data_IF_974328917032
#
_entry.id   IF_974328917032
#
_cell.length_a   1.000
_cell.length_b   1.000
_cell.length_c   1.000
_cell.angle_alpha   90.00
_cell.angle_beta   90.00
_cell.angle_gamma   90.00
#
_symmetry.space_group_name_H-M   'P 1'
#
loop_
_entity.id
_entity.type
_entity.pdbx_description
1 polymer ?
#
# COMPACT_ATOMS: atom_id res chain seq x y z
N UNK A 1 -7.91 -14.94 1.02
CA UNK A 1 -9.25 -15.35 -0.15
C UNK A 1 -9.79 -13.83 -0.01
N UNK A 2 -10.38 -13.27 1.44
CA UNK A 2 -11.23 -11.86 1.43
C UNK A 2 -10.95 -11.04 0.70
N UNK A 3 -9.47 -10.64 0.46
CA UNK A 3 -9.02 -9.68 -0.17
C UNK A 3 -8.76 -9.60 -1.35
N UNK A 4 -9.07 -10.90 -2.47
CA UNK A 4 -9.08 -10.83 -3.75
C UNK A 4 -9.59 -10.61 -4.55
N UNK A 5 -10.79 -10.35 -3.97
CA UNK A 5 -12.17 -9.44 -4.60
C UNK A 5 -12.45 -8.17 -3.87
N UNK A 6 -11.91 -6.79 -4.26
CA UNK A 6 -12.50 -5.64 -3.78
C UNK A 6 -12.84 -6.12 -2.49
N UNK A 7 -12.47 -5.79 -1.48
CA UNK A 7 -13.13 -6.58 0.16
C UNK A 7 -13.76 -5.24 0.38
N UNK A 8 -14.93 -5.41 0.71
CA UNK A 8 -15.56 -4.50 1.57
C UNK A 8 -15.06 -4.48 3.05
N UNK A 9 -15.20 -2.70 3.75
CA UNK A 9 -14.79 -2.55 5.16
C UNK A 9 -15.40 -3.85 5.98
N UNK A 10 -16.73 -4.04 5.76
CA UNK A 10 -17.62 -4.68 6.93
C UNK A 10 -16.68 -6.46 7.06
N UNK A 11 -16.72 -7.06 5.82
CA UNK A 11 -15.80 -8.09 5.42
C UNK A 11 -14.50 -8.47 6.38
N UNK A 12 -13.68 -7.28 5.99
CA UNK A 12 -12.17 -6.94 6.53
C UNK A 12 -12.54 -6.73 7.95
N UNK A 13 -13.52 -6.29 8.77
CA UNK A 13 -13.47 -5.73 10.11
C UNK A 13 -14.36 -7.00 10.24
N UNK A 14 -14.65 -8.04 9.92
CA UNK A 14 -15.09 -9.09 11.10
C UNK A 14 -14.12 -9.88 10.89
N UNK A 15 -13.42 -9.96 9.93
CA UNK A 15 -12.11 -11.35 9.58
C UNK A 15 -11.25 -10.57 10.26
N UNK A 16 -10.84 -9.40 10.55
CA UNK A 16 -9.97 -9.37 11.48
C UNK A 16 -10.30 -9.21 13.11
N UNK A 17 -11.52 -8.85 13.15
CA UNK A 17 -12.30 -8.53 14.80
C UNK A 17 -12.25 -10.11 14.68
N UNK A 18 -12.36 -11.68 13.93
CA UNK A 18 -11.85 -13.03 14.47
C UNK A 18 -11.24 -13.15 14.46
N UNK A 19 -10.31 -13.09 13.56
CA UNK A 19 -8.95 -13.18 13.70
C UNK A 19 -7.92 -12.27 13.17
N UNK A 20 -7.32 -11.59 13.96
CA UNK A 20 -6.60 -10.37 13.96
C UNK A 20 -4.88 -11.00 12.93
N UNK A 21 -4.50 -12.29 12.93
CA UNK A 21 -3.38 -13.10 12.28
C UNK A 21 -3.74 -13.03 10.96
N UNK A 22 -5.29 -12.74 10.99
CA UNK A 22 -5.32 -12.72 9.15
C UNK A 22 -4.46 -11.65 8.34
N UNK A 23 -4.16 -10.84 9.02
CA UNK A 23 -3.57 -9.41 8.45
C UNK A 23 -1.88 -9.65 8.07
N UNK A 24 -1.77 -10.64 9.09
CA UNK A 24 -0.10 -11.10 8.91
C UNK A 24 -0.43 -12.02 7.63
N UNK A 25 -1.22 -12.96 7.45
CA UNK A 25 -0.99 -14.15 6.56
C UNK A 25 -0.55 -14.10 4.97
N UNK A 26 -0.10 -14.61 4.76
CA UNK A 26 0.50 -14.74 3.33
C UNK A 26 -0.16 -15.46 2.46
N UNK A 27 -0.80 -15.09 1.24
CA UNK A 27 -1.28 -15.78 0.45
C UNK A 27 -0.32 -16.42 -0.79
N UNK A 28 -1.07 -17.12 -1.27
CA UNK A 28 -0.20 -17.80 -2.45
C UNK A 28 0.76 -17.61 -2.82
N UNK A 29 0.84 -16.15 -3.36
CA UNK A 29 2.55 -15.33 -4.02
C UNK A 29 3.21 -14.80 -2.94
N UNK A 30 3.18 -14.77 -1.36
CA UNK A 30 3.29 -14.38 -0.69
C UNK A 30 3.00 -12.67 -0.41
N UNK A 31 1.39 -12.55 -0.89
CA UNK A 31 0.54 -11.36 -0.39
C UNK A 31 0.23 -11.40 0.36
N UNK A 32 0.21 -10.04 1.61
CA UNK A 32 -0.44 -9.68 2.55
C UNK A 32 -1.44 -9.45 1.85
N UNK A 33 -3.06 -9.13 3.04
CA UNK A 33 -3.90 -8.45 2.33
C UNK A 33 -3.42 -7.07 1.97
N UNK A 34 -2.39 -6.43 2.14
CA UNK A 34 -2.02 -5.25 2.52
C UNK A 34 -1.94 -5.14 0.72
N UNK A 35 -1.47 -5.94 0.12
CA UNK A 35 -0.52 -5.97 -1.31
C UNK A 35 -1.90 -6.82 -2.09
N UNK A 36 -2.79 -6.93 -1.45
CA UNK A 36 -4.18 -7.06 -2.46
C UNK A 36 -4.94 -5.91 -2.37
N UNK A 37 -5.18 -5.39 -1.49
CA UNK A 37 -5.48 -3.69 -1.20
C UNK A 37 -5.19 -2.68 -2.13
N UNK A 38 -3.94 -2.87 -2.14
CA UNK A 38 -3.12 -2.00 -2.58
C UNK A 38 -3.37 -2.40 -4.24
N UNK A 39 -3.69 -3.58 -4.62
CA UNK A 39 -3.71 -3.83 -6.22
C UNK A 39 -5.18 -3.75 -6.59
N UNK A 40 -5.67 -3.93 -5.58
CA UNK A 40 -7.48 -4.16 -6.47
C UNK A 40 -8.62 -2.60 -6.34
N UNK A 41 -7.75 -1.70 -5.69
CA UNK A 41 -8.40 0.12 -5.40
C UNK A 41 -9.30 -0.33 -4.47
N UNK A 42 -9.16 -1.16 -3.19
CA UNK A 42 -9.66 -0.98 -1.81
C UNK A 42 -10.13 0.42 -1.23
N UNK A 43 -10.79 0.38 -0.58
CA UNK A 43 -11.38 2.14 -0.19
C UNK A 43 -9.74 2.47 0.71
N UNK A 44 -10.07 3.55 1.29
CA UNK A 44 -8.98 3.79 2.03
C UNK A 44 -9.00 3.41 3.30
N UNK A 45 -10.36 2.93 3.79
CA UNK A 45 -10.56 2.23 5.30
C UNK A 45 -10.23 1.20 5.26
N UNK A 46 -10.43 0.27 4.33
CA UNK A 46 -10.00 -0.90 3.87
C UNK A 46 -8.51 -1.13 4.70
N UNK A 47 -7.72 -0.36 3.88
CA UNK A 47 -6.24 -0.26 3.60
C UNK A 47 -5.98 0.67 5.26
N UNK A 48 -6.45 1.33 5.81
CA UNK A 48 -6.03 2.02 7.44
C UNK A 48 -6.45 1.01 8.36
N UNK A 49 -7.11 0.13 8.58
CA UNK A 49 -7.81 -1.16 9.10
C UNK A 49 -6.60 -1.85 9.53
N UNK A 50 -6.31 -2.31 7.87
CA UNK A 50 -5.26 -3.40 7.24
C UNK A 50 -4.00 -2.43 8.18
N UNK A 51 -3.71 -1.50 8.10
CA UNK A 51 -2.76 -0.85 8.78
C UNK A 51 -2.41 -0.66 10.03
N UNK A 52 -3.45 -0.44 10.24
CA UNK A 52 -3.87 -0.39 11.79
C UNK A 52 -3.66 -1.73 12.78
N UNK A 53 -3.99 -2.99 12.37
CA UNK A 53 -3.79 -4.20 13.04
C UNK A 53 -2.19 -4.36 12.68
N UNK A 54 -1.99 -4.08 10.80
CA UNK A 54 -0.36 -4.91 11.33
C UNK A 54 0.79 -3.51 10.43
N UNK A 55 0.86 -2.53 10.88
CA UNK A 55 1.38 -1.10 9.98
C UNK A 55 2.80 -1.82 9.36
N UNK A 56 3.52 -2.97 9.59
CA UNK A 56 4.90 -3.26 9.18
C UNK A 56 4.75 -4.35 8.00
N UNK A 57 3.46 -4.62 7.30
CA UNK A 57 2.57 -4.76 6.09
C UNK A 57 3.18 -3.92 5.23
N UNK A 58 3.64 -2.70 5.21
CA UNK A 58 4.02 -1.71 4.40
C UNK A 58 5.52 -1.99 4.02
N UNK A 59 6.02 -2.67 4.70
CA UNK A 59 7.63 -2.83 4.43
C UNK A 59 7.92 -4.73 4.03
N UNK A 60 6.78 -5.37 3.97
CA UNK A 60 6.79 -6.93 3.56
C UNK A 60 7.13 -7.05 2.05
N UNK A 61 7.55 -7.45 1.44
CA UNK A 61 8.04 -8.05 0.08
C UNK A 61 7.29 -9.18 -0.12
N UNK A 62 6.55 -9.41 -1.28
CA UNK A 62 5.82 -10.28 -1.72
C UNK A 62 7.21 -11.76 -1.90
N UNK A 63 6.75 -13.23 -1.85
CA UNK A 63 7.95 -13.88 -2.30
C UNK A 63 8.29 -14.22 -3.63
N UNK A 64 7.59 -13.44 -4.87
CA UNK A 64 8.14 -13.85 -6.13
C UNK A 64 8.63 -12.69 -6.72
N UNK A 65 7.90 -11.78 -6.92
CA UNK A 65 9.23 -10.41 -7.54
C UNK A 65 9.61 -9.77 -6.60
N UNK A 66 10.08 -9.77 -5.37
CA UNK A 66 10.11 -8.95 -4.49
C UNK A 66 9.44 -7.64 -4.21
N UNK A 67 7.71 -7.30 -4.21
CA UNK A 67 7.42 -5.98 -4.57
C UNK A 67 7.03 -5.98 -3.37
N UNK A 68 6.64 -4.37 -3.01
CA UNK A 68 6.46 -4.07 -1.84
C UNK A 68 4.74 -3.54 -2.26
N UNK A 69 3.84 -3.46 -1.59
CA UNK A 69 2.64 -2.83 -1.56
C UNK A 69 2.69 -1.14 -1.93
N UNK A 70 3.64 -0.66 -1.89
CA UNK A 70 3.60 0.83 -2.61
C UNK A 70 3.67 0.52 -4.46
N UNK A 71 4.71 -0.59 -4.90
CA UNK A 71 4.64 -0.69 -5.82
C UNK A 71 3.55 -1.18 -6.75
N UNK A 72 2.86 -2.32 -6.10
CA UNK A 72 1.25 -2.54 -5.94
C UNK A 72 0.54 -0.88 -6.67
N UNK A 73 0.65 -0.17 -5.56
CA UNK A 73 -0.24 0.81 -5.62
C UNK A 73 -0.27 2.02 -7.06
N UNK A 74 1.21 1.69 -7.30
CA UNK A 74 1.49 2.84 -8.04
C UNK A 74 1.42 2.22 -9.46
N UNK A 75 1.46 0.36 -9.41
CA UNK A 75 1.27 -0.43 -10.70
C UNK A 75 -0.34 0.05 -11.14
N UNK A 76 -0.97 0.26 -9.97
CA UNK A 76 -2.52 -0.24 -10.39
C UNK A 76 -2.93 1.01 -10.38
N UNK A 77 -2.35 2.16 -10.02
CA UNK A 77 -3.29 3.57 -10.38
C UNK A 77 -4.21 3.89 -8.97
N UNK A 78 -3.79 3.15 -7.84
CA UNK A 78 -4.76 3.67 -6.35
C UNK A 78 -4.95 5.30 -6.39
N UNK A 79 -6.16 5.02 -5.31
CA UNK A 79 -6.95 6.63 -4.83
C UNK A 79 -5.09 7.61 -3.98
N UNK A 80 -5.09 8.93 -4.29
CA UNK A 80 -3.82 9.35 -3.40
C UNK A 80 -4.05 9.24 -2.12
N UNK A 81 -5.11 8.91 -1.75
CA UNK A 81 -5.24 9.18 -0.27
C UNK A 81 -4.81 7.51 0.35
N UNK A 82 -4.98 6.39 -0.35
CA UNK A 82 -4.44 4.90 -0.22
C UNK A 82 -3.04 5.16 0.00
N UNK A 83 -2.28 5.94 -1.32
CA UNK A 83 -0.91 5.97 -1.58
C UNK A 83 -0.57 6.93 -0.49
N UNK A 84 -1.08 7.78 -0.22
CA UNK A 84 -0.22 8.48 0.79
C UNK A 84 -0.45 7.97 2.67
N UNK A 85 -1.15 6.84 2.58
CA UNK A 85 -1.82 6.13 3.80
C UNK A 85 -0.57 5.10 3.88
N UNK A 86 -0.17 4.46 2.61
CA UNK A 86 1.09 3.66 2.37
C UNK A 86 2.70 4.63 2.85
N UNK A 87 2.33 5.66 2.32
CA UNK A 87 3.70 6.22 2.04
C UNK A 87 4.00 6.87 3.67
N UNK A 88 3.27 7.14 4.25
CA UNK A 88 3.22 7.44 5.84
C UNK A 88 3.43 6.98 6.98
N UNK A 89 3.60 5.50 6.40
CA UNK A 89 3.88 4.31 7.45
C UNK A 89 5.28 3.29 6.63
N UNK A 90 5.71 3.85 5.57
CA UNK A 90 7.06 3.26 5.21
C UNK A 90 7.26 4.70 4.08
N UNK A 91 7.79 6.22 4.56
CA UNK A 91 8.70 6.77 3.73
C UNK A 91 9.20 6.79 2.75
N UNK A 92 10.37 6.18 3.49
CA UNK A 92 11.48 5.18 2.25
C UNK A 92 11.13 4.65 1.39
N UNK A 93 10.13 3.91 1.56
CA UNK A 93 9.91 3.02 0.57
C UNK A 93 9.24 3.02 -0.93
N UNK A 94 9.33 4.60 -0.96
CA UNK A 94 9.44 5.19 -2.48
C UNK A 94 10.64 4.68 -3.28
N UNK A 95 11.68 4.76 -2.61
CA UNK A 95 13.05 4.77 -2.98
C UNK A 95 13.41 2.97 -3.08
N UNK A 96 12.38 1.89 -2.67
CA UNK A 96 12.93 0.76 -2.74
C UNK A 96 12.90 -0.01 -4.47
N UNK A 97 13.65 -1.26 -4.10
CA UNK A 97 13.57 -1.77 -5.36
C UNK A 97 12.76 -3.30 -5.40
N UNK A 98 12.36 -3.58 -6.19
CA UNK A 98 11.60 -5.23 -6.78
C UNK A 98 13.00 -5.38 -6.93
N UNK A 99 12.65 -7.12 -6.85
CA UNK A 99 13.92 -8.20 -7.67
C UNK A 99 14.06 -7.58 -9.24
N UNK A 100 13.45 -7.11 -9.86
CA UNK A 100 13.82 -6.57 -11.48
C UNK A 100 14.44 -5.08 -11.04
N UNK A 101 14.58 -4.88 -9.89
CA UNK A 101 15.39 -3.53 -9.79
C UNK A 101 14.32 -2.08 -9.82
N UNK A 102 13.05 -2.55 -10.43
CA UNK A 102 12.32 -1.54 -10.38
C UNK A 102 12.01 -0.65 -8.82
N UNK A 103 11.62 0.87 -9.44
CA UNK A 103 11.24 1.15 -7.95
C UNK A 103 9.14 1.60 -8.28
N UNK A 104 8.91 1.74 -6.85
CA UNK A 104 7.36 2.22 -7.06
C UNK A 104 7.02 3.25 -8.46
N UNK A 105 7.61 4.35 -8.61
CA UNK A 105 7.60 5.10 -9.49
C UNK A 105 8.12 4.49 -10.90
N UNK A 106 9.40 3.98 -11.33
CA UNK A 106 9.35 2.70 -12.31
C UNK A 106 7.69 2.41 -12.60
N UNK A 107 7.22 1.69 -11.92
CA UNK A 107 5.70 1.09 -12.20
C UNK A 107 4.71 2.19 -12.01
N UNK A 108 4.75 3.08 -11.69
CA UNK A 108 3.87 4.27 -11.95
C UNK A 108 3.90 4.57 -13.87
N UNK A 109 4.98 4.81 -14.08
CA UNK A 109 5.63 5.58 -14.99
C UNK A 109 4.92 4.48 -16.57
N UNK A 110 5.54 2.95 -15.98
CA UNK A 110 4.94 2.19 -17.14
C UNK A 110 3.62 1.98 -17.27
N UNK A 111 2.72 2.78 -16.73
CA UNK A 111 1.33 2.52 -16.84
C UNK A 111 1.36 3.43 -18.14
N UNK A 112 -0.08 3.10 -18.98
CA UNK A 112 -0.48 4.00 -20.22
C UNK A 112 -1.12 5.42 -19.76
N UNK A 113 -0.69 6.31 -20.24
CA UNK A 113 -1.27 7.97 -19.83
C UNK A 113 -2.94 7.72 -19.67
N UNK A 114 -2.78 8.18 -18.26
CA UNK A 114 -4.42 8.24 -17.68
C UNK A 114 -4.54 9.28 -16.84
N UNK A 115 -5.14 10.05 -15.60
CA UNK A 115 -5.54 10.45 -14.75
C UNK A 115 -4.94 10.25 -13.56
N UNK A 116 -5.04 8.74 -13.29
CA UNK A 116 -4.82 7.89 -12.66
C UNK A 116 -3.30 7.51 -12.29
N UNK A 117 -2.60 7.68 -13.63
CA UNK A 117 -1.06 7.66 -13.59
C UNK A 117 -0.99 8.88 -13.06
N UNK A 118 -1.22 9.66 -13.47
CA UNK A 118 -0.52 11.51 -13.18
C UNK A 118 -1.07 11.60 -11.70
N UNK A 119 -1.87 11.21 -10.99
CA UNK A 119 -2.36 11.19 -9.91
C UNK A 119 -1.39 10.62 -8.65
N UNK A 120 -0.92 9.42 -9.32
CA UNK A 120 0.00 8.55 -8.74
C UNK A 120 1.77 9.32 -8.53
N UNK A 121 2.11 9.70 -9.73
CA UNK A 121 2.98 10.42 -10.16
C UNK A 121 3.26 11.65 -9.15
N UNK A 122 1.85 12.76 -9.43
CA UNK A 122 2.15 13.87 -8.55
C UNK A 122 1.99 13.10 -6.88
N UNK A 123 1.49 11.77 -6.16
CA UNK A 123 0.98 11.76 -5.14
C UNK A 123 2.61 11.32 -4.60
N UNK A 124 3.62 11.05 -5.83
CA UNK A 124 5.08 9.89 -5.02
C UNK A 124 5.72 11.52 -4.78
N UNK A 125 5.72 12.49 -5.79
CA UNK A 125 6.57 13.76 -5.66
C UNK A 125 5.69 14.78 -4.12
N UNK A 126 4.91 14.93 -3.99
CA UNK A 126 4.29 15.49 -2.74
C UNK A 126 4.37 14.70 -1.31
N UNK A 127 4.20 13.21 -1.63
CA UNK A 127 4.68 12.18 -0.40
C UNK A 127 5.38 12.55 0.68
N UNK A 128 6.44 12.74 -0.11
CA UNK A 128 7.96 12.64 1.20
C UNK A 128 8.04 14.18 1.74
N UNK A 129 7.04 15.18 1.31
CA UNK A 129 7.20 16.49 2.31
C UNK A 129 6.01 16.60 3.52
N UNK A 130 4.99 15.40 2.73
CA UNK A 130 3.90 15.42 3.69
C UNK A 130 3.93 14.45 5.07
N UNK A 131 5.25 13.44 4.44
CA UNK A 131 5.50 12.89 5.70
C UNK A 131 6.22 13.50 6.99
N UNK A 132 7.04 13.97 5.80
CA UNK A 132 8.14 15.08 7.00
C UNK A 132 7.73 15.97 8.00
N UNK A 133 6.09 16.59 7.72
CA UNK A 133 5.68 17.47 8.58
C UNK A 133 4.30 16.13 9.53
N UNK A 134 4.25 15.24 9.38
CA UNK A 134 4.00 14.22 9.95
C UNK A 134 4.31 14.01 10.86
N UNK A 135 5.82 13.26 11.02
CA UNK A 135 6.82 13.11 11.87
C UNK A 135 6.95 14.09 13.11
N UNK A 136 7.25 15.19 12.27
CA UNK A 136 7.14 16.58 13.36
C UNK A 136 6.08 16.73 14.35
N UNK A 137 5.33 16.21 13.40
CA UNK A 137 3.34 16.60 14.76
C UNK A 137 3.85 15.34 15.61
N UNK A 138 3.81 14.15 15.25
CA UNK A 138 4.19 12.92 16.34
C UNK A 138 4.75 13.14 17.33
N UNK A 139 6.28 13.75 17.17
CA UNK A 139 7.04 14.36 17.83
C UNK A 139 7.02 15.31 19.34
N UNK A 140 5.77 15.85 19.41
CA UNK A 140 5.27 16.75 19.84
C UNK A 140 3.99 16.78 21.03
N UNK A 141 3.98 15.21 21.30
CA UNK A 141 2.97 14.60 22.51
C UNK A 141 3.88 13.94 23.72
#
# INVERSE_FOLDING_TARGET
EACKSQPTVEAVEALLGAFPEAAHTKGQWGYLPLHYAASSGASLEVVKLLLKVYPAATRNRDDYDGVFPLHLACKWGTSPEVLTSIMVNYPEGIYVRDNNGKTPKDHAEAQPESEAKDKVLEGLEIGPMFCAVSKAAKNRT
#
